data_IF_732597059265
#
_entry.id   IF_732597059265
#
_cell.length_a   1.000
_cell.length_b   1.000
_cell.length_c   1.000
_cell.angle_alpha   90.00
_cell.angle_beta   90.00
_cell.angle_gamma   90.00
#
_symmetry.space_group_name_H-M   'P 1'
#
loop_
_entity.id
_entity.type
_entity.pdbx_description
1 polymer ?
#
# COMPACT_ATOMS: atom_id res chain seq x y z
N UNK A 1 -27.29 4.34 16.27
CA UNK A 1 -26.60 5.80 16.48
C UNK A 1 -25.15 5.74 15.54
N UNK A 2 -24.46 7.03 15.59
CA UNK A 2 -23.40 6.99 14.60
C UNK A 2 -22.54 6.80 16.09
N UNK A 3 -21.47 5.26 15.30
CA UNK A 3 -20.75 4.82 16.56
C UNK A 3 -19.57 5.38 16.59
N UNK A 4 -19.45 6.18 17.83
CA UNK A 4 -18.09 6.81 18.15
C UNK A 4 -17.30 6.44 17.65
N UNK A 5 -15.89 7.22 16.99
CA UNK A 5 -14.80 6.64 16.32
C UNK A 5 -13.93 6.35 17.42
N UNK A 6 -13.48 5.69 17.69
CA UNK A 6 -12.21 5.43 18.64
C UNK A 6 -10.46 5.59 17.71
N UNK A 7 -9.63 6.83 18.59
CA UNK A 7 -9.13 7.57 17.96
C UNK A 7 -7.86 6.87 19.04
N UNK A 8 -6.36 6.73 18.21
CA UNK A 8 -5.12 6.72 19.58
C UNK A 8 -5.28 8.26 19.96
N UNK A 9 -4.42 8.41 21.49
CA UNK A 9 -4.59 9.50 22.40
C UNK A 9 -3.92 10.44 21.54
N UNK A 10 -4.18 11.57 21.52
CA UNK A 10 -3.86 12.88 21.00
C UNK A 10 -4.46 12.94 19.65
N UNK A 11 -4.89 12.29 18.97
CA UNK A 11 -5.44 12.24 17.28
C UNK A 11 -7.10 12.76 17.52
N UNK A 12 -7.16 14.05 16.85
CA UNK A 12 -8.40 14.41 16.93
C UNK A 12 -9.38 13.94 15.42
N UNK A 13 -10.62 13.55 15.64
CA UNK A 13 -11.60 13.24 14.59
C UNK A 13 -11.21 13.78 13.14
N UNK A 14 -11.28 12.84 12.41
CA UNK A 14 -11.00 13.20 10.92
C UNK A 14 -12.15 12.96 10.00
N UNK A 15 -12.89 13.98 10.09
CA UNK A 15 -13.94 14.32 8.79
C UNK A 15 -13.86 14.10 7.88
N UNK A 16 -14.89 13.69 7.11
CA UNK A 16 -14.77 13.57 5.18
C UNK A 16 -14.84 15.00 4.57
N UNK A 17 -15.70 15.79 5.44
CA UNK A 17 -15.83 17.53 5.06
C UNK A 17 -14.49 18.44 5.09
N UNK A 18 -13.48 17.64 5.74
CA UNK A 18 -12.38 18.21 5.53
C UNK A 18 -11.34 18.37 4.60
N UNK A 19 -10.78 19.86 4.30
CA UNK A 19 -10.22 20.22 2.92
C UNK A 19 -8.70 19.60 2.98
N UNK A 20 -7.87 18.99 1.94
CA UNK A 20 -6.86 17.91 1.79
C UNK A 20 -6.02 18.99 2.77
N UNK A 21 -5.46 20.28 3.16
CA UNK A 21 -4.60 20.03 3.81
C UNK A 21 -4.66 20.10 5.20
N UNK A 22 -6.03 19.76 5.88
CA UNK A 22 -6.34 19.68 7.22
C UNK A 22 -6.36 17.95 7.39
N UNK A 23 -6.75 17.31 6.34
CA UNK A 23 -6.51 15.97 6.22
C UNK A 23 -5.20 15.12 6.50
N UNK A 24 -4.55 15.83 5.16
CA UNK A 24 -2.92 15.48 5.38
C UNK A 24 -2.36 15.73 7.06
N UNK A 25 -2.79 16.97 7.63
CA UNK A 25 -2.40 16.54 9.02
C UNK A 25 -2.64 16.20 10.20
N UNK A 26 -4.15 15.82 9.78
CA UNK A 26 -4.51 14.87 10.87
C UNK A 26 -4.15 13.47 10.58
N UNK A 27 -4.26 12.98 9.44
CA UNK A 27 -3.19 11.54 8.98
C UNK A 27 -2.23 11.12 9.43
N UNK A 28 -1.68 12.36 9.04
CA UNK A 28 0.16 12.49 9.71
C UNK A 28 0.10 12.39 11.10
N UNK A 29 0.30 13.14 11.91
CA UNK A 29 -0.42 12.69 13.10
C UNK A 29 -0.74 10.99 13.78
N UNK A 30 -1.89 10.78 13.07
CA UNK A 30 -2.90 9.39 12.99
C UNK A 30 -1.61 8.57 13.16
N UNK A 31 -1.03 8.45 12.26
CA UNK A 31 0.13 7.76 11.22
C UNK A 31 1.54 7.64 12.42
N UNK A 32 1.87 8.57 12.88
CA UNK A 32 2.45 8.63 14.09
C UNK A 32 1.96 7.84 15.09
N UNK A 33 1.48 7.45 15.62
CA UNK A 33 0.19 7.37 16.87
C UNK A 33 0.44 5.59 16.87
N UNK A 34 -0.05 5.59 15.01
CA UNK A 34 -0.32 4.17 14.81
C UNK A 34 0.78 3.38 15.16
N UNK A 35 2.16 3.76 14.55
CA UNK A 35 3.17 2.99 14.34
C UNK A 35 3.34 2.53 16.28
N UNK A 36 3.53 3.90 16.75
CA UNK A 36 4.00 3.08 18.37
C UNK A 36 2.81 2.09 18.56
N UNK A 37 1.50 1.98 18.18
CA UNK A 37 0.89 0.65 19.02
C UNK A 37 1.31 0.05 18.93
N UNK A 38 1.49 -1.09 19.98
CA UNK A 38 1.43 -2.66 20.14
C UNK A 38 0.20 -2.94 19.75
N UNK A 39 0.00 -4.56 18.90
CA UNK A 39 -1.33 -5.67 18.84
C UNK A 39 -1.70 -5.34 19.73
N UNK A 40 -3.32 -5.29 19.07
CA UNK A 40 -4.57 -5.68 20.00
C UNK A 40 -4.44 -7.04 20.88
N UNK A 41 -4.05 -8.19 20.37
CA UNK A 41 -3.28 -9.34 21.31
C UNK A 41 -2.41 -8.53 22.17
N UNK A 42 -1.26 -7.81 22.19
CA UNK A 42 -0.27 -7.91 23.30
C UNK A 42 -0.76 -7.32 24.28
N UNK A 43 -1.68 -5.91 23.71
CA UNK A 43 -2.59 -4.99 24.35
C UNK A 43 -3.72 -5.61 25.07
N UNK A 44 -4.62 -6.89 24.97
CA UNK A 44 -5.59 -7.56 25.93
C UNK A 44 -6.76 -6.60 25.25
N UNK A 45 -6.69 -6.33 24.13
CA UNK A 45 -7.83 -4.53 23.43
C UNK A 45 -8.19 -5.53 22.28
N UNK A 46 -8.70 -6.36 21.86
CA UNK A 46 -8.95 -6.91 20.57
C UNK A 46 -9.79 -6.44 19.45
N UNK A 47 -10.93 -5.15 19.88
CA UNK A 47 -11.38 -4.53 18.84
C UNK A 47 -11.27 -2.79 18.72
N UNK A 48 -9.88 -2.75 19.36
CA UNK A 48 -9.45 -1.30 19.73
C UNK A 48 -9.43 -1.09 18.13
N UNK A 49 -9.60 0.30 17.67
CA UNK A 49 -9.38 1.21 16.60
C UNK A 49 -10.44 -0.15 15.34
N UNK A 50 -11.28 -0.38 15.33
CA UNK A 50 -12.18 -1.41 14.73
C UNK A 50 -13.30 -0.42 14.20
N UNK A 51 -13.82 0.94 14.32
CA UNK A 51 -14.58 1.80 14.46
C UNK A 51 -13.62 2.94 13.28
N UNK A 52 -12.53 3.26 13.91
CA UNK A 52 -10.95 3.66 12.93
C UNK A 52 -11.11 3.13 11.52
N UNK A 53 -10.91 2.05 11.51
CA UNK A 53 -10.51 1.34 10.21
C UNK A 53 -12.11 1.28 9.75
N UNK A 54 -13.44 1.33 10.25
CA UNK A 54 -14.64 1.48 9.06
C UNK A 54 -14.60 2.73 8.70
N UNK A 55 -14.53 3.89 9.95
CA UNK A 55 -14.45 5.36 9.23
C UNK A 55 -13.41 5.59 8.02
N UNK A 56 -12.10 5.22 8.05
CA UNK A 56 -11.39 5.60 7.21
C UNK A 56 -11.27 4.86 5.95
N UNK A 57 -11.57 3.26 5.93
CA UNK A 57 -12.45 2.71 4.63
C UNK A 57 -13.61 3.46 4.04
N UNK A 58 -14.38 4.79 4.55
CA UNK A 58 -15.52 5.08 3.54
C UNK A 58 -14.87 5.40 2.57
N UNK A 59 -15.61 5.51 1.58
CA UNK A 59 -15.61 6.31 -0.25
C UNK A 59 -15.42 7.51 -0.03
N UNK A 60 -15.65 8.51 0.86
CA UNK A 60 -15.02 9.59 0.98
C UNK A 60 -13.64 10.07 1.34
N UNK A 61 -13.25 8.76 1.74
CA UNK A 61 -11.71 8.59 2.08
C UNK A 61 -10.95 8.03 0.43
N UNK A 62 -11.30 6.87 0.45
CA UNK A 62 -10.40 6.13 -0.58
C UNK A 62 -10.64 6.92 -1.89
N UNK A 63 -11.53 7.40 -2.05
CA UNK A 63 -11.99 8.20 -3.66
C UNK A 63 -10.98 9.37 -3.83
N UNK A 64 -10.26 9.79 -2.58
CA UNK A 64 -10.21 11.13 -2.43
C UNK A 64 -8.36 11.25 -3.56
N UNK A 65 -8.57 12.69 -4.77
CA UNK A 65 -7.57 12.69 -5.20
C UNK A 65 -5.89 13.09 -5.27
N UNK A 66 -6.11 14.06 -3.77
CA UNK A 66 -5.02 13.81 -3.30
C UNK A 66 -3.96 12.73 -2.94
N UNK A 67 -2.80 13.12 -3.90
CA UNK A 67 -1.44 12.20 -3.23
C UNK A 67 -1.24 11.80 -2.16
N UNK A 68 -1.00 13.23 -1.43
CA UNK A 68 -0.97 13.73 0.30
C UNK A 68 -1.71 12.81 0.89
N UNK A 69 -2.75 12.93 0.29
CA UNK A 69 -4.04 12.30 1.64
C UNK A 69 -3.65 10.90 1.08
N UNK A 70 -3.78 10.31 0.12
CA UNK A 70 -3.87 8.81 -0.20
C UNK A 70 -2.74 8.05 0.55
N UNK A 71 -1.31 8.56 0.20
CA UNK A 71 -0.15 7.73 1.03
C UNK A 71 -0.30 8.14 2.57
N UNK A 72 -0.73 9.12 3.76
CA UNK A 72 -1.02 9.22 4.91
C UNK A 72 -2.33 8.32 4.88
N UNK A 73 -3.33 8.29 4.54
CA UNK A 73 -4.78 7.57 4.56
C UNK A 73 -3.52 5.98 4.14
N UNK A 74 -3.40 5.54 3.46
CA UNK A 74 -2.96 4.03 3.03
C UNK A 74 -1.91 3.85 4.84
N UNK A 75 -0.68 4.28 4.48
CA UNK A 75 0.02 4.00 6.02
C UNK A 75 -1.23 4.11 6.85
N UNK A 76 -1.86 4.63 7.46
CA UNK A 76 -3.34 4.51 8.84
C UNK A 76 -3.60 3.02 8.36
N UNK A 77 -4.02 3.07 7.49
CA UNK A 77 -4.72 1.86 7.00
C UNK A 77 -4.07 0.53 7.32
N UNK A 78 -2.72 0.63 6.86
CA UNK A 78 -2.22 -0.41 7.12
C UNK A 78 -1.62 -0.63 7.89
N UNK A 79 -1.05 0.52 8.92
CA UNK A 79 -0.70 0.63 10.83
C UNK A 79 -2.32 -0.16 11.55
N UNK A 80 -3.24 0.40 10.98
CA UNK A 80 -4.31 -0.15 11.80
C UNK A 80 -4.69 -2.19 11.61
N UNK A 81 -4.39 -2.41 10.22
CA UNK A 81 -4.53 -3.55 9.86
C UNK A 81 -3.20 -4.41 10.76
N UNK A 82 -2.09 -3.96 11.19
CA UNK A 82 -1.31 -4.57 11.89
C UNK A 82 -1.60 -4.30 13.01
N UNK A 83 -2.24 -3.72 13.94
CA UNK A 83 -2.44 -3.67 15.34
C UNK A 83 -3.37 -4.74 15.40
N UNK A 84 -4.12 -5.35 14.39
CA UNK A 84 -5.11 -6.26 14.08
C UNK A 84 -4.65 -7.30 13.93
N UNK A 85 -3.59 -7.83 13.65
CA UNK A 85 -2.56 -9.12 13.26
C UNK A 85 -2.73 -9.82 14.46
N UNK A 86 -2.59 -11.30 14.18
CA UNK A 86 -2.98 -11.79 12.86
C UNK A 86 -4.17 -12.00 12.72
N UNK A 87 -5.29 -11.69 13.12
CA UNK A 87 -6.76 -11.97 12.71
C UNK A 87 -7.40 -10.55 12.47
N UNK A 88 -7.87 -9.92 11.20
CA UNK A 88 -8.61 -8.62 11.06
C UNK A 88 -9.99 -8.83 11.03
N UNK A 89 -10.71 -7.88 12.30
CA UNK A 89 -12.37 -8.25 11.92
C UNK A 89 -12.81 -7.38 11.22
N UNK A 90 -12.64 -7.71 9.98
CA UNK A 90 -13.33 -6.76 9.00
C UNK A 90 -14.43 -7.32 8.06
N UNK A 91 -15.86 -7.37 8.98
CA UNK A 91 -17.11 -7.18 8.90
C UNK A 91 -17.43 -7.05 7.21
N UNK A 92 -17.29 -6.56 6.54
CA UNK A 92 -17.70 -6.92 5.42
C UNK A 92 -16.47 -7.22 4.26
N UNK A 93 -16.49 -8.05 3.60
CA UNK A 93 -15.85 -8.79 2.31
C UNK A 93 -15.98 -7.49 1.37
N UNK A 94 -16.67 -6.64 1.11
CA UNK A 94 -16.58 -5.84 0.18
C UNK A 94 -15.54 -4.73 0.35
N UNK A 95 -15.58 -4.09 2.02
CA UNK A 95 -14.73 -2.91 2.29
C UNK A 95 -13.50 -3.46 2.63
N UNK A 96 -13.10 -4.39 3.10
CA UNK A 96 -12.22 -4.98 3.23
C UNK A 96 -11.39 -5.12 1.56
N UNK A 97 -11.58 -5.26 0.39
CA UNK A 97 -11.10 -5.55 -0.87
C UNK A 97 -11.01 -4.25 -1.30
N UNK A 98 -11.98 -3.13 -0.91
CA UNK A 98 -11.86 -1.65 -1.45
C UNK A 98 -10.45 -0.85 -0.65
N UNK A 99 -10.26 -1.24 1.02
CA UNK A 99 -9.44 -0.92 1.15
C UNK A 99 -7.83 -1.46 0.50
N UNK A 100 -7.91 -2.85 0.63
CA UNK A 100 -6.29 -3.53 -0.13
C UNK A 100 -6.18 -3.10 -1.48
N UNK A 101 -7.45 -2.71 -2.45
CA UNK A 101 -6.95 -2.22 -3.76
C UNK A 101 -6.35 -0.77 -3.23
N UNK A 102 -7.23 -0.30 -2.79
CA UNK A 102 -6.34 1.56 -2.32
C UNK A 102 -5.04 1.36 -1.76
N UNK A 103 -4.72 0.80 -0.72
CA UNK A 103 -3.38 0.52 -0.35
C UNK A 103 -2.37 0.23 -1.64
N UNK A 104 -2.87 -1.32 -2.18
CA UNK A 104 -1.70 -1.39 -3.72
C UNK A 104 -2.08 -0.39 -4.32
N UNK A 105 -2.93 0.30 -4.78
CA UNK A 105 -2.79 1.87 -5.85
C UNK A 105 -1.89 2.71 -4.98
N UNK A 106 -2.10 2.97 -4.23
CA UNK A 106 -1.43 3.76 -3.74
C UNK A 106 0.23 3.69 -4.01
N UNK A 107 0.95 2.35 -3.76
CA UNK A 107 2.00 2.13 -3.79
C UNK A 107 2.60 2.18 -5.47
N UNK A 108 1.76 3.11 -6.36
CA UNK A 108 2.43 3.24 -7.77
C UNK A 108 3.24 4.31 -7.99
N UNK A 109 3.21 5.67 -6.10
CA UNK A 109 3.93 6.54 -5.60
C UNK A 109 5.38 5.80 -5.74
N UNK A 110 5.52 4.69 -6.24
CA UNK A 110 7.70 4.16 -5.94
C UNK A 110 7.65 4.07 -7.73
N UNK A 111 6.97 4.33 -8.75
CA UNK A 111 7.55 4.31 -10.05
C UNK A 111 8.51 5.33 -10.31
N UNK A 112 8.83 6.89 -9.07
CA UNK A 112 9.38 7.91 -9.06
C UNK A 112 10.34 7.74 -7.90
N UNK A 113 11.47 7.78 -8.03
CA UNK A 113 11.66 7.83 -6.88
C UNK A 113 12.69 9.01 -6.13
N UNK A 114 12.38 10.05 -7.27
CA UNK A 114 12.13 11.69 -7.31
C UNK A 114 11.45 12.03 -6.00
N UNK A 115 9.89 11.75 -5.91
CA UNK A 115 9.16 11.57 -5.37
C UNK A 115 9.41 12.17 -3.86
N UNK A 116 9.38 13.74 -3.16
CA UNK A 116 9.49 13.84 -2.04
C UNK A 116 8.93 13.39 -1.07
N UNK A 117 7.65 11.89 -1.18
CA UNK A 117 7.14 11.35 -0.32
C UNK A 117 7.29 9.80 -0.24
N UNK A 118 8.49 9.51 -0.93
CA UNK A 118 9.21 8.57 -1.87
C UNK A 118 9.40 7.47 -0.75
N UNK A 119 10.40 8.03 1.02
CA UNK A 119 10.44 7.55 1.99
C UNK A 119 8.71 6.86 2.63
N UNK A 120 8.01 7.60 2.15
CA UNK A 120 6.63 7.13 2.83
C UNK A 120 6.10 6.08 2.29
N UNK A 121 6.31 6.27 0.80
CA UNK A 121 6.31 5.23 -0.05
C UNK A 121 6.31 3.89 0.17
N UNK A 122 7.93 3.66 0.45
CA UNK A 122 8.48 2.76 0.60
C UNK A 122 8.38 2.25 2.40
N UNK A 123 7.87 2.66 2.98
CA UNK A 123 7.39 2.57 4.46
C UNK A 123 6.37 1.92 4.47
N UNK A 124 5.72 2.13 3.84
CA UNK A 124 4.27 1.61 3.41
C UNK A 124 3.93 0.26 2.82
N UNK A 125 5.34 -0.03 1.60
CA UNK A 125 5.74 -1.37 1.00
C UNK A 125 6.56 -2.22 2.09
N UNK A 126 7.01 -1.86 3.33
CA UNK A 126 7.80 -2.31 4.19
C UNK A 126 6.65 -2.96 5.32
N UNK A 127 5.67 -2.14 5.29
CA UNK A 127 4.81 -2.69 6.80
C UNK A 127 4.12 -4.06 5.98
N UNK A 128 3.27 -3.73 4.73
CA UNK A 128 2.49 -4.26 3.99
C UNK A 128 3.34 -6.24 3.67
N UNK A 129 4.91 -5.90 3.85
CA UNK A 129 5.37 -7.11 3.30
C UNK A 129 5.84 -7.60 4.34
N UNK A 130 6.06 -7.51 5.62
CA UNK A 130 6.51 -7.38 7.29
C UNK A 130 4.85 -8.06 7.44
N UNK A 131 3.62 -7.56 7.66
CA UNK A 131 2.74 -7.70 8.08
C UNK A 131 1.85 -9.07 7.06
N UNK A 132 2.50 -8.80 6.17
CA UNK A 132 1.35 -9.58 4.84
C UNK A 132 0.45 -9.41 4.80
N UNK A 133 -0.08 -8.33 5.03
CA UNK A 133 -1.26 -8.02 4.81
C UNK A 133 -2.08 -8.17 3.65
N UNK A 134 -1.43 -8.48 2.76
CA UNK A 134 -2.01 -8.82 1.06
C UNK A 134 -2.82 -9.94 1.09
N UNK A 135 -1.98 -11.13 2.18
CA UNK A 135 -2.26 -12.30 2.30
C UNK A 135 -4.17 -12.34 2.67
N UNK A 136 -4.51 -11.19 3.35
CA UNK A 136 -5.99 -11.13 3.52
C UNK A 136 -7.13 -11.44 2.74
N UNK A 137 -6.57 -11.21 1.31
CA UNK A 137 -7.50 -11.30 0.08
C UNK A 137 -7.65 -12.53 0.04
N UNK A 138 -7.41 -13.92 0.25
CA UNK A 138 -7.80 -15.13 0.31
C UNK A 138 -9.19 -15.30 1.07
N UNK A 139 -9.59 -14.88 2.26
CA UNK A 139 -10.60 -14.50 2.92
C UNK A 139 -11.89 -13.77 2.25
N UNK A 140 -11.30 -13.47 0.40
CA UNK A 140 -11.94 -12.61 0.31
C UNK A 140 -12.96 -13.68 -0.88
N UNK A 141 -14.40 -13.14 -1.46
CA UNK A 141 -14.46 -14.38 -2.26
C UNK A 141 -13.54 -14.01 -4.00
N UNK A 142 -13.74 -15.02 -4.39
CA UNK A 142 -12.85 -15.40 -5.56
C UNK A 142 -12.40 -14.04 -6.82
N UNK A 143 -13.59 -13.69 -6.73
CA UNK A 143 -13.64 -12.04 -7.82
C UNK A 143 -12.92 -11.34 -7.03
N UNK A 144 -13.44 -11.28 -5.74
CA UNK A 144 -12.62 -9.90 -5.39
C UNK A 144 -11.40 -9.78 -5.38
N UNK A 145 -10.94 -11.32 -4.49
CA UNK A 145 -9.67 -12.02 -4.17
C UNK A 145 -8.55 -12.05 -5.84
N UNK A 146 -9.49 -12.07 -6.86
CA UNK A 146 -8.49 -12.06 -8.05
C UNK A 146 -8.23 -10.85 -8.58
N UNK A 147 -9.09 -9.83 -8.04
CA UNK A 147 -9.02 -8.31 -8.44
C UNK A 147 -8.21 -7.82 -7.85
N UNK A 148 -7.80 -7.52 -6.39
CA UNK A 148 -6.89 -8.05 -5.35
C UNK A 148 -5.26 -7.92 -6.33
N UNK A 149 -5.38 -9.32 -6.34
CA UNK A 149 -4.22 -9.79 -7.18
C UNK A 149 -3.64 -9.07 -8.52
N UNK A 150 -4.64 -9.18 -9.05
CA UNK A 150 -4.46 -8.17 -10.45
C UNK A 150 -4.22 -7.13 -10.40
N UNK A 151 -4.69 -6.06 -9.25
CA UNK A 151 -4.20 -4.77 -9.48
C UNK A 151 -2.73 -4.67 -8.46
N UNK A 152 -2.20 -5.93 -8.00
CA UNK A 152 -1.00 -5.60 -7.55
C UNK A 152 0.07 -6.08 -8.26
N UNK A 153 -0.33 -6.74 -8.93
CA UNK A 153 0.55 -7.30 -10.26
C UNK A 153 0.63 -6.23 -11.33
N UNK A 154 -0.52 -5.57 -12.02
CA UNK A 154 -0.58 -3.93 -12.43
C UNK A 154 0.82 -3.00 -11.78
N UNK A 155 0.75 -2.73 -10.75
CA UNK A 155 0.92 -1.79 -9.77
C UNK A 155 2.67 -2.21 -9.77
N UNK A 156 2.54 -3.27 -9.37
CA UNK A 156 3.80 -3.83 -9.32
C UNK A 156 5.14 -3.75 -10.66
N UNK A 157 4.40 -4.01 -11.35
CA UNK A 157 5.09 -3.95 -12.49
C UNK A 157 5.39 -2.23 -13.41
N UNK A 158 4.02 -1.23 -13.17
CA UNK A 158 4.01 -0.05 -13.37
C UNK A 158 5.26 0.22 -12.92
N UNK A 159 5.57 0.19 -11.35
CA UNK A 159 6.43 0.43 -10.67
C UNK A 159 7.92 0.27 -11.15
N UNK A 160 8.13 -1.38 -11.14
CA UNK A 160 9.05 -2.07 -11.75
C UNK A 160 9.38 -1.51 -13.23
N UNK A 161 8.88 -0.96 -14.11
CA UNK A 161 8.74 -0.25 -15.46
C UNK A 161 9.11 1.18 -15.50
N UNK A 162 8.91 2.13 -14.50
CA UNK A 162 9.30 3.38 -13.89
C UNK A 162 10.71 3.66 -14.61
N UNK A 163 10.35 5.05 -15.55
CA UNK A 163 10.87 5.38 -16.62
C UNK A 163 12.32 6.41 -15.64
N UNK A 164 12.07 6.58 -14.63
CA UNK A 164 12.98 7.44 -13.94
C UNK A 164 13.88 6.51 -13.07
N UNK A 165 13.79 5.20 -13.01
CA UNK A 165 14.52 4.49 -12.32
C UNK A 165 15.45 3.75 -13.78
N UNK A 166 15.53 4.20 -15.05
CA UNK A 166 16.25 3.98 -16.07
C UNK A 166 16.79 5.34 -16.44
N UNK A 167 16.67 6.59 -15.85
CA UNK A 167 16.57 7.99 -16.26
C UNK A 167 18.61 8.27 -16.36
N UNK A 168 18.91 7.71 -15.70
CA UNK A 168 21.03 7.82 -15.91
C UNK A 168 21.31 7.41 -16.76
N UNK A 169 21.15 6.10 -17.24
CA UNK A 169 22.25 5.22 -18.10
C UNK A 169 22.26 6.43 -19.77
N UNK A 170 21.86 7.49 -19.74
CA UNK A 170 21.41 7.97 -20.87
C UNK A 170 21.94 9.92 -21.17
N UNK A 171 22.44 10.50 -19.34
CA UNK A 171 22.35 11.67 -19.57
C UNK A 171 23.57 12.07 -18.41
N UNK A 172 25.08 11.67 -19.22
CA UNK A 172 26.09 11.58 -18.52
C UNK A 172 27.10 11.91 -19.88
N UNK A 173 26.93 13.61 -20.05
CA UNK A 173 27.97 14.27 -20.93
C UNK A 173 28.02 15.50 -20.43
N UNK A 174 27.34 15.86 -19.42
CA UNK A 174 27.40 16.74 -18.61
C UNK A 174 27.79 16.04 -17.20
N UNK A 175 28.75 15.94 -16.35
CA UNK A 175 29.56 15.48 -15.25
C UNK A 175 29.03 15.95 -13.52
N UNK A 176 27.65 15.47 -13.18
CA UNK A 176 27.52 15.93 -12.29
C UNK A 176 26.88 14.76 -11.26
N UNK A 177 26.97 13.33 -11.49
CA UNK A 177 26.37 12.80 -10.64
C UNK A 177 27.70 11.58 -10.56
N UNK A 178 28.07 11.30 -9.11
CA UNK A 178 29.13 10.95 -8.40
C UNK A 178 28.24 8.74 -8.76
N UNK A 179 29.71 7.88 -9.16
CA UNK A 179 29.18 7.16 -9.01
C UNK A 179 28.38 6.24 -7.78
N UNK A 180 28.40 6.79 -6.80
CA UNK A 180 27.84 6.45 -5.51
C UNK A 180 26.53 6.63 -5.64
N UNK A 181 25.80 7.68 -5.95
CA UNK A 181 24.77 7.86 -6.22
C UNK A 181 24.00 6.98 -6.96
N UNK A 182 24.04 6.48 -8.19
CA UNK A 182 23.86 5.42 -8.81
C UNK A 182 23.60 4.33 -8.13
N UNK A 183 24.58 3.68 -7.11
CA UNK A 183 24.46 2.56 -6.71
C UNK A 183 23.64 2.08 -5.96
N UNK A 184 23.29 3.68 -4.73
CA UNK A 184 22.18 3.02 -3.89
C UNK A 184 21.06 3.36 -4.62
N UNK A 185 20.60 4.17 -5.48
CA UNK A 185 19.22 4.22 -6.43
C UNK A 185 19.00 2.92 -7.13
N UNK A 186 19.99 1.90 -7.35
CA UNK A 186 19.64 0.68 -8.12
C UNK A 186 19.75 0.00 -6.74
N UNK A 187 20.03 -0.31 -5.60
CA UNK A 187 20.05 -1.12 -4.51
C UNK A 187 18.47 -0.80 -4.08
N UNK A 188 18.08 0.85 -3.80
CA UNK A 188 16.83 0.83 -3.23
C UNK A 188 15.76 -0.01 -4.40
N UNK A 189 15.87 0.40 -6.00
CA UNK A 189 15.10 -0.30 -7.15
C UNK A 189 15.39 -2.07 -6.46
N UNK A 190 16.18 -2.91 -6.13
CA UNK A 190 16.22 -4.00 -6.11
C UNK A 190 15.43 -4.23 -5.21
N UNK A 191 15.65 -3.38 -3.91
CA UNK A 191 15.05 -3.78 -2.67
C UNK A 191 13.59 -3.60 -2.76
N UNK A 192 12.80 -2.49 -3.86
CA UNK A 192 11.57 -2.24 -3.79
C UNK A 192 11.03 -3.79 -4.75
N UNK A 193 11.30 -4.10 -5.65
CA UNK A 193 11.17 -5.09 -6.79
C UNK A 193 11.41 -6.05 -5.80
N UNK A 194 12.10 -6.70 -5.11
CA UNK A 194 12.12 -7.49 -4.05
C UNK A 194 10.82 -8.21 -3.33
N UNK A 195 11.16 -6.99 -2.35
CA UNK A 195 9.68 -6.90 -1.69
C UNK A 195 7.78 -6.60 -2.13
N UNK A 196 8.33 -6.28 -3.79
CA UNK A 196 6.79 -6.59 -4.39
C UNK A 196 6.60 -8.01 -5.07
N UNK A 197 7.79 -8.37 -5.64
CA UNK A 197 7.73 -9.87 -5.68
C UNK A 197 7.30 -10.73 -4.50
N UNK A 198 7.76 -10.48 -3.56
CA UNK A 198 7.71 -11.04 -2.45
C UNK A 198 6.44 -11.51 -1.76
N UNK A 199 5.79 -10.09 -2.09
CA UNK A 199 3.94 -10.30 -1.55
C UNK A 199 3.47 -10.81 -2.75
N UNK A 200 3.74 -10.78 -3.70
CA UNK A 200 2.62 -11.50 -4.99
C UNK A 200 3.36 -12.98 -5.13
N UNK A 201 4.48 -13.27 -4.33
CA UNK A 201 4.76 -14.81 -4.50
C UNK A 201 3.72 -15.37 -3.19
N UNK A 202 3.39 -14.80 -2.24
CA UNK A 202 3.01 -15.21 -1.08
C UNK A 202 2.12 -15.22 -1.12
N UNK A 203 1.13 -14.45 -1.59
CA UNK A 203 -0.40 -14.49 -2.05
C UNK A 203 -1.11 -15.22 -3.14
N UNK A 204 0.23 -15.93 -4.10
CA UNK A 204 0.21 -16.57 -5.17
C UNK A 204 0.35 -17.96 -4.66
N UNK A 205 0.51 -18.34 -3.47
CA UNK A 205 0.79 -19.63 -3.35
C UNK A 205 -0.11 -20.04 -2.05
N UNK A 206 -0.81 -18.61 -1.48
CA UNK A 206 -1.90 -18.78 -0.62
C UNK A 206 -3.25 -19.35 -1.26
N UNK A 207 -3.82 -18.51 -2.57
CA UNK A 207 -4.91 -18.74 -3.07
C UNK A 207 -4.94 -20.19 -4.10
N UNK A 208 -5.90 -21.04 -3.86
CA UNK A 208 -6.08 -22.16 -4.14
C UNK A 208 -6.38 -22.34 -5.94
N UNK A 209 -6.78 -21.19 -6.88
CA UNK A 209 -6.69 -21.20 -8.05
C UNK A 209 -6.44 -19.62 -8.38
N UNK A 210 -5.69 -19.54 -9.32
CA UNK A 210 -4.91 -18.56 -10.18
C UNK A 210 -5.94 -18.42 -11.68
N UNK A 211 -6.34 -17.20 -11.56
CA UNK A 211 -7.44 -17.01 -12.77
C UNK A 211 -6.20 -16.78 -14.18
N UNK A 212 -7.11 -17.27 -15.20
CA UNK A 212 -6.43 -17.00 -16.20
C UNK A 212 -6.07 -15.57 -16.90
N UNK A 213 -6.98 -14.85 -16.13
CA UNK A 213 -6.50 -13.46 -16.58
C UNK A 213 -5.18 -12.62 -15.43
N UNK A 214 -4.78 -13.19 -14.04
CA UNK A 214 -3.85 -13.36 -13.37
C UNK A 214 -2.54 -13.60 -14.24
N UNK A 215 -2.65 -14.93 -15.04
CA UNK A 215 -1.76 -15.40 -15.49
C UNK A 215 -1.09 -14.53 -17.15
N UNK A 216 -2.18 -14.52 -17.77
CA UNK A 216 -2.10 -12.94 -18.74
C UNK A 216 -1.29 -11.99 -18.45
N UNK A 217 -1.94 -11.36 -17.30
CA UNK A 217 -0.89 -10.24 -16.70
C UNK A 217 0.56 -10.22 -16.38
N UNK A 218 0.80 -11.90 -15.65
CA UNK A 218 2.30 -12.53 -15.42
C UNK A 218 3.20 -12.34 -16.88
N UNK A 219 2.38 -13.42 -18.27
CA UNK A 219 2.82 -12.94 -19.32
C UNK A 219 3.23 -11.94 -19.86
N UNK A 220 2.03 -11.41 -20.03
CA UNK A 220 2.24 -10.06 -20.81
C UNK A 220 3.65 -9.28 -20.24
N UNK A 221 3.77 -9.35 -18.96
CA UNK A 221 5.54 -8.68 -18.68
C UNK A 221 6.52 -9.53 -18.87
N UNK A 222 6.28 -10.82 -18.98
CA UNK A 222 7.28 -11.60 -18.72
C UNK A 222 7.79 -11.60 -20.50
N UNK A 223 6.63 -11.64 -21.05
CA UNK A 223 7.04 -12.05 -22.56
C UNK A 223 7.54 -10.81 -23.47
N UNK A 224 7.05 -9.69 -22.86
CA UNK A 224 7.33 -7.80 -23.90
C UNK A 224 6.48 -8.40 -25.10
N UNK A 225 5.54 -7.30 -25.40
CA UNK A 225 5.26 -7.31 -26.34
C UNK A 225 5.83 -6.40 -27.24
N UNK A 226 7.14 -7.91 -28.32
CA UNK A 226 7.18 -7.30 -29.09
C UNK A 226 6.92 -6.37 -30.12
N UNK A 227 8.00 -5.11 -29.92
CA UNK A 227 8.00 -3.80 -30.55
C UNK A 227 7.95 -4.43 -32.00
N UNK A 228 6.78 -4.26 -32.68
CA UNK A 228 6.35 -4.46 -34.03
C UNK A 228 6.95 -2.75 -34.69
#
# INVERSE_FOLDING_TARGET
MPEDVEYPPNCMPIPCSSGNSELVKRLKILSEALQESDTNDESGHPDRYRTLLSHLAKSCFLENKSRDVQIWLACCLADILRVFAPNVPLGDPSQLRDVLIFIVRTLKGLESPSNPLFRRYFYLLENLSVVSTLVLAVDLPPEDATQVLRTLLKTSMEVANGKEWRSETQASEDGSATEDDGDERSESRDKVIGLLIGMISKLLRDVDQVSAEVLDVLFFYLINPQKN
#
